data_IF_778629842646
#
_entry.id   IF_778629842646
#
_cell.length_a   1.000
_cell.length_b   1.000
_cell.length_c   1.000
_cell.angle_alpha   90.00
_cell.angle_beta   90.00
_cell.angle_gamma   90.00
#
_symmetry.space_group_name_H-M   'P 1'
#
loop_
_entity.id
_entity.type
_entity.pdbx_description
1 polymer ?
#
# COMPACT_ATOMS: atom_id res chain seq x y z
N UNK A 1 -2.87 -48.82 -13.68
CA UNK A 1 -2.25 -48.06 -12.31
C UNK A 1 -2.77 -46.63 -12.83
N UNK A 2 -3.82 -46.23 -13.12
CA UNK A 2 -4.26 -44.96 -13.40
C UNK A 2 -5.17 -44.51 -12.43
N UNK A 3 -6.25 -45.35 -11.88
CA UNK A 3 -7.67 -45.03 -11.32
C UNK A 3 -6.96 -44.38 -9.87
N UNK A 4 -5.48 -44.60 -9.38
CA UNK A 4 -5.58 -44.45 -7.99
C UNK A 4 -5.36 -42.68 -7.39
N UNK A 5 -4.27 -42.05 -8.79
CA UNK A 5 -4.93 -40.90 -7.88
C UNK A 5 -5.22 -39.96 -8.65
N UNK A 6 -6.49 -40.12 -9.58
CA UNK A 6 -7.56 -39.43 -9.10
C UNK A 6 -8.40 -38.69 -8.07
N UNK A 7 -8.81 -40.29 -7.39
CA UNK A 7 -9.41 -40.26 -5.91
C UNK A 7 -8.53 -39.13 -5.20
N UNK A 8 -7.54 -39.11 -5.07
CA UNK A 8 -6.46 -38.06 -3.52
C UNK A 8 -6.48 -36.80 -4.48
N UNK A 9 -6.68 -36.20 -6.20
CA UNK A 9 -6.76 -35.08 -6.22
C UNK A 9 -8.04 -35.20 -6.16
N UNK A 10 -9.23 -35.59 -6.04
CA UNK A 10 -10.71 -35.12 -5.70
C UNK A 10 -10.57 -34.57 -4.12
N UNK A 11 -10.39 -35.47 -3.18
CA UNK A 11 -9.77 -35.74 -1.91
C UNK A 11 -9.34 -34.07 -1.47
N UNK A 12 -7.97 -33.77 -2.05
CA UNK A 12 -7.64 -32.62 -1.86
C UNK A 12 -8.41 -31.63 -2.51
N UNK A 13 -8.78 -31.57 -2.92
CA UNK A 13 -9.85 -30.17 -4.00
C UNK A 13 -11.03 -29.90 -2.56
N UNK A 14 -11.48 -31.37 -2.51
CA UNK A 14 -12.58 -30.93 -1.59
C UNK A 14 -12.21 -30.65 -0.26
N UNK A 15 -10.89 -31.25 0.47
CA UNK A 15 -9.95 -30.35 1.81
C UNK A 15 -10.04 -29.03 1.73
N UNK A 16 -9.60 -28.40 0.48
CA UNK A 16 -9.16 -27.56 0.14
C UNK A 16 -10.27 -26.32 0.18
N UNK A 17 -11.47 -26.54 -0.54
CA UNK A 17 -12.86 -26.18 -0.67
C UNK A 17 -13.21 -26.28 0.60
N UNK A 18 -13.83 -27.03 1.38
CA UNK A 18 -13.94 -27.04 2.87
C UNK A 18 -13.37 -26.60 3.58
N UNK A 19 -12.33 -26.21 3.61
CA UNK A 19 -11.20 -25.40 4.02
C UNK A 19 -11.47 -23.97 4.20
N UNK A 20 -11.69 -23.48 2.68
CA UNK A 20 -11.80 -22.25 1.89
C UNK A 20 -13.17 -21.49 2.62
N UNK A 21 -14.29 -22.53 2.63
CA UNK A 21 -16.19 -22.44 3.35
C UNK A 21 -15.83 -22.07 4.53
N UNK A 22 -15.09 -23.16 5.11
CA UNK A 22 -14.87 -23.07 6.86
C UNK A 22 -14.15 -21.62 7.45
N UNK A 23 -13.55 -20.97 6.56
CA UNK A 23 -12.52 -19.65 7.01
C UNK A 23 -13.76 -18.50 6.54
N UNK A 24 -13.97 -18.77 5.64
CA UNK A 24 -15.66 -17.55 5.02
C UNK A 24 -15.99 -17.62 6.27
N UNK A 25 -16.81 -18.75 5.84
CA UNK A 25 -18.04 -18.85 7.85
C UNK A 25 -17.11 -18.26 9.09
N UNK A 26 -16.13 -18.59 9.51
CA UNK A 26 -15.04 -18.22 10.61
C UNK A 26 -15.02 -16.76 10.64
N UNK A 27 -14.90 -16.07 9.40
CA UNK A 27 -14.63 -14.57 9.45
C UNK A 27 -16.25 -13.82 9.51
N UNK A 28 -16.90 -14.85 8.69
CA UNK A 28 -18.46 -14.37 8.80
C UNK A 28 -18.94 -14.51 10.31
N UNK A 29 -18.06 -15.27 10.84
CA UNK A 29 -18.71 -16.01 12.09
C UNK A 29 -18.29 -15.06 13.38
N UNK A 30 -17.02 -14.75 12.85
CA UNK A 30 -16.18 -13.73 14.37
C UNK A 30 -16.95 -12.22 14.27
N UNK A 31 -17.74 -12.16 12.57
CA UNK A 31 -18.13 -10.94 13.01
C UNK A 31 -19.19 -11.39 13.33
N UNK A 32 -20.11 -11.90 13.19
CA UNK A 32 -21.54 -12.65 13.14
C UNK A 32 -21.34 -12.78 15.48
N UNK A 33 -20.47 -13.31 15.55
CA UNK A 33 -20.41 -13.71 17.40
C UNK A 33 -20.02 -12.23 17.88
N UNK A 34 -19.45 -11.37 17.55
CA UNK A 34 -19.32 -10.05 17.87
C UNK A 34 -20.66 -9.50 18.00
N UNK A 35 -21.50 -9.90 17.15
CA UNK A 35 -23.23 -9.26 17.26
C UNK A 35 -24.00 -10.09 18.15
N UNK A 36 -23.55 -10.97 18.45
CA UNK A 36 -24.40 -12.06 19.36
C UNK A 36 -24.02 -11.84 21.13
N UNK A 37 -22.60 -11.25 20.74
CA UNK A 37 -21.99 -11.40 22.79
C UNK A 37 -22.68 -10.00 23.38
N UNK A 38 -23.21 -9.39 22.36
CA UNK A 38 -23.63 -8.11 22.95
C UNK A 38 -25.83 -8.16 22.87
N UNK A 39 -26.39 -9.43 23.02
CA UNK A 39 -27.70 -9.40 22.84
C UNK A 39 -28.01 -10.06 24.82
N UNK A 40 -26.89 -10.76 24.93
CA UNK A 40 -27.63 -11.15 26.52
C UNK A 40 -27.09 -10.45 27.73
N UNK A 41 -28.37 -9.50 27.82
CA UNK A 41 -28.16 -8.21 28.46
C UNK A 41 -29.34 -7.47 28.23
N UNK A 42 -30.66 -7.92 28.67
CA UNK A 42 -31.70 -7.13 29.87
C UNK A 42 -32.73 -6.74 28.19
N UNK A 43 -33.90 -6.74 28.60
CA UNK A 43 -35.40 -6.92 27.34
C UNK A 43 -35.28 -5.18 27.50
N UNK A 44 -34.81 -4.81 26.02
CA UNK A 44 -35.78 -3.38 25.50
C UNK A 44 -35.23 -3.87 23.63
N UNK A 45 -36.55 -3.15 22.51
CA UNK A 45 -36.94 -3.68 21.29
C UNK A 45 -34.85 -3.30 21.09
N UNK A 46 -34.31 -4.27 20.86
CA UNK A 46 -33.10 -4.26 19.48
C UNK A 46 -33.13 -3.76 18.42
N UNK A 47 -32.83 -2.51 18.39
CA UNK A 47 -32.52 -2.19 16.79
C UNK A 47 -30.66 -3.01 16.53
N UNK A 48 -30.91 -3.54 15.98
CA UNK A 48 -29.72 -4.28 15.53
C UNK A 48 -28.50 -3.33 14.75
N UNK A 49 -27.55 -2.18 15.53
CA UNK A 49 -27.01 -1.32 14.62
C UNK A 49 -25.79 -2.47 14.33
N UNK A 50 -25.71 -2.16 12.91
CA UNK A 50 -24.77 -2.73 12.53
C UNK A 50 -22.72 -2.53 13.42
N UNK A 51 -22.43 -2.88 13.85
CA UNK A 51 -20.81 -2.41 14.61
C UNK A 51 -20.27 -2.47 13.08
N UNK A 52 -19.71 -0.69 12.74
CA UNK A 52 -18.98 -0.53 11.29
C UNK A 52 -17.22 -1.21 12.12
N UNK A 53 -16.22 -1.66 11.34
CA UNK A 53 -14.88 -1.83 12.00
C UNK A 53 -14.41 0.05 12.67
N UNK A 54 -14.72 0.99 12.19
CA UNK A 54 -14.65 2.40 12.41
C UNK A 54 -15.29 2.46 13.76
N UNK A 55 -16.02 1.66 14.73
CA UNK A 55 -16.31 1.86 16.24
C UNK A 55 -15.90 0.88 16.78
N UNK A 56 -14.64 0.11 16.47
CA UNK A 56 -13.71 -0.73 17.07
C UNK A 56 -12.54 -0.40 17.90
N UNK A 57 -12.12 -0.11 19.03
CA UNK A 57 -11.01 0.12 19.76
C UNK A 57 -9.83 -0.49 19.02
N UNK A 58 -8.37 -0.14 19.15
CA UNK A 58 -7.26 0.07 18.28
C UNK A 58 -6.74 -2.02 19.08
N UNK A 59 -7.38 -1.94 20.80
CA UNK A 59 -7.39 -3.69 20.55
C UNK A 59 -7.93 -4.65 20.34
N UNK A 60 -8.97 -4.23 20.32
CA UNK A 60 -9.36 -5.27 19.52
C UNK A 60 -8.99 -5.59 18.10
N UNK A 61 -9.31 -5.04 17.43
CA UNK A 61 -8.44 -4.65 15.64
C UNK A 61 -7.35 -5.17 16.17
N UNK A 62 -6.34 -5.07 16.73
CA UNK A 62 -5.20 -5.86 16.82
C UNK A 62 -5.35 -7.17 17.44
N UNK A 63 -6.29 -7.73 18.61
CA UNK A 63 -6.99 -8.81 19.00
C UNK A 63 -7.23 -9.53 17.34
N UNK A 64 -8.23 -9.18 16.35
CA UNK A 64 -8.43 -9.35 15.31
C UNK A 64 -7.80 -9.75 14.13
N UNK A 65 -6.57 -8.80 13.83
CA UNK A 65 -5.60 -9.11 13.18
C UNK A 65 -4.47 -10.38 13.37
N UNK A 66 -4.08 -10.52 14.86
CA UNK A 66 -3.51 -11.82 15.86
C UNK A 66 -4.33 -12.40 15.40
N UNK A 67 -5.84 -13.01 15.54
CA UNK A 67 -5.83 -14.53 15.15
C UNK A 67 -6.06 -14.89 13.69
N UNK A 68 -6.56 -13.98 12.52
CA UNK A 68 -6.43 -13.88 11.44
C UNK A 68 -5.21 -14.57 10.60
N UNK A 69 -4.20 -13.59 11.43
CA UNK A 69 -2.81 -14.14 10.73
C UNK A 69 -2.45 -15.21 11.80
N UNK A 70 -2.96 -15.90 12.34
CA UNK A 70 -2.93 -17.11 12.97
C UNK A 70 -3.82 -18.45 12.04
N UNK A 71 -4.42 -17.88 11.32
CA UNK A 71 -5.04 -18.71 10.63
C UNK A 71 -4.96 -18.75 9.01
N UNK A 72 -3.92 -17.81 8.76
CA UNK A 72 -3.82 -18.00 7.24
C UNK A 72 -2.25 -19.18 7.33
N UNK A 73 -2.96 -19.22 5.49
CA UNK A 73 -1.51 -20.52 5.20
C UNK A 73 -0.27 -19.26 5.43
N UNK A 74 0.90 -20.35 5.29
CA UNK A 74 2.40 -19.12 5.05
C UNK A 74 2.52 -18.73 3.26
N UNK A 75 1.40 -19.60 2.22
CA UNK A 75 1.23 -19.03 0.98
C UNK A 75 0.55 -17.87 1.11
N UNK A 76 -0.43 -17.60 2.12
CA UNK A 76 -0.98 -16.35 1.93
C UNK A 76 -0.56 -15.18 2.51
N UNK A 77 0.09 -15.65 3.49
CA UNK A 77 1.10 -14.59 4.45
C UNK A 77 1.80 -13.98 3.14
N UNK A 78 2.72 -14.74 2.40
CA UNK A 78 3.51 -14.20 1.72
C UNK A 78 3.19 -13.14 0.43
N UNK A 79 1.97 -14.00 0.07
CA UNK A 79 1.40 -12.82 -0.82
C UNK A 79 0.88 -11.71 -0.35
N UNK A 80 0.57 -11.37 1.25
CA UNK A 80 0.10 -10.03 1.47
C UNK A 80 1.38 -8.67 1.35
N UNK A 81 2.51 -9.77 1.45
CA UNK A 81 3.67 -8.52 1.71
C UNK A 81 3.39 -7.97 -0.01
N UNK A 82 2.83 -8.20 -0.87
CA UNK A 82 3.03 -7.58 -2.02
C UNK A 82 1.81 -6.70 -2.56
N UNK A 83 2.57 -5.48 -3.17
CA UNK A 83 1.53 -5.03 -4.08
C UNK A 83 1.89 -5.27 -5.38
N UNK A 84 0.88 -5.55 -6.34
CA UNK A 84 1.29 -5.91 -7.49
C UNK A 84 0.61 -4.87 -9.02
N UNK A 85 0.90 -4.21 -9.92
CA UNK A 85 0.14 -3.75 -11.05
C UNK A 85 -0.31 -4.90 -11.72
N UNK A 86 -1.68 -4.65 -12.31
CA UNK A 86 -2.74 -5.54 -13.47
C UNK A 86 -1.96 -5.62 -14.22
N UNK A 87 -0.63 -5.55 -15.02
CA UNK A 87 0.20 -6.17 -15.76
C UNK A 87 0.57 -6.97 -15.62
N UNK A 88 1.38 -7.61 -13.88
CA UNK A 88 2.14 -8.22 -13.39
C UNK A 88 0.98 -9.68 -13.17
N UNK A 89 -0.20 -9.38 -12.83
CA UNK A 89 -0.86 -10.85 -13.13
C UNK A 89 -1.30 -11.28 -14.50
N UNK A 90 -1.19 -10.18 -15.38
CA UNK A 90 -1.39 -11.46 -17.17
C UNK A 90 -0.08 -10.36 -17.92
N UNK A 91 1.03 -10.95 -17.70
CA UNK A 91 1.95 -10.42 -18.33
C UNK A 91 1.99 -10.80 -19.94
N UNK A 92 1.14 -11.73 -20.27
CA UNK A 92 0.68 -11.98 -22.06
C UNK A 92 0.17 -11.00 -23.01
N UNK A 93 -0.86 -10.30 -21.72
CA UNK A 93 -1.42 -8.68 -22.48
C UNK A 93 -1.45 -7.62 -22.26
N UNK A 94 -1.48 -7.11 -22.76
CA UNK A 94 -1.43 -5.80 -23.19
C UNK A 94 -1.04 -4.84 -21.36
N UNK A 95 0.09 -3.82 -21.61
CA UNK A 95 -0.29 -2.84 -20.28
C UNK A 95 -1.63 -2.15 -19.92
N UNK A 96 -2.25 -2.29 -20.82
CA UNK A 96 -3.68 -0.89 -21.48
C UNK A 96 -5.23 -2.02 -20.90
N UNK A 97 -5.00 -3.07 -20.00
CA UNK A 97 -6.17 -3.76 -19.68
C UNK A 97 -6.75 -3.61 -18.81
N UNK A 98 -8.07 -3.51 -19.52
CA UNK A 98 -9.55 -2.64 -18.68
C UNK A 98 -10.17 -3.81 -18.54
N UNK A 99 -10.00 -5.04 -17.88
CA UNK A 99 -11.00 -6.38 -17.69
C UNK A 99 -9.87 -7.18 -16.97
N UNK A 100 -10.79 -8.11 -15.98
CA UNK A 100 -10.21 -9.09 -15.37
C UNK A 100 -10.06 -10.25 -16.51
N UNK A 101 -8.94 -10.87 -16.50
CA UNK A 101 -8.79 -12.09 -17.41
C UNK A 101 -8.78 -13.39 -16.50
N UNK A 102 -8.87 -14.43 -17.14
CA UNK A 102 -8.98 -15.93 -16.52
C UNK A 102 -7.28 -16.28 -16.27
N UNK A 103 -6.33 -15.47 -16.83
CA UNK A 103 -4.77 -15.50 -16.42
C UNK A 103 -4.65 -14.74 -15.06
N UNK A 104 -5.25 -13.50 -14.63
CA UNK A 104 -4.69 -13.02 -13.51
C UNK A 104 -5.82 -13.60 -12.46
N UNK A 105 -6.87 -14.21 -12.49
CA UNK A 105 -7.70 -14.87 -11.64
C UNK A 105 -6.68 -16.25 -11.30
N UNK A 106 -5.97 -17.17 -12.56
CA UNK A 106 -4.64 -18.20 -12.44
C UNK A 106 -3.66 -17.63 -11.07
N UNK A 107 -3.20 -16.77 -11.87
CA UNK A 107 -2.03 -15.95 -11.57
C UNK A 107 -2.29 -15.37 -10.02
N UNK A 108 -3.06 -14.75 -9.35
CA UNK A 108 -3.91 -14.37 -7.76
C UNK A 108 -3.84 -15.60 -6.98
N UNK A 109 -4.47 -16.93 -7.59
CA UNK A 109 -4.61 -18.13 -6.95
C UNK A 109 -3.38 -18.34 -6.86
N UNK A 110 -2.39 -19.04 -7.79
CA UNK A 110 -1.44 -18.84 -7.83
C UNK A 110 -0.32 -18.42 -6.77
N UNK A 111 -0.24 -17.16 -6.88
CA UNK A 111 0.58 -16.79 -5.83
C UNK A 111 -0.46 -15.14 -5.86
N UNK A 112 -0.97 -15.42 -4.39
CA UNK A 112 -1.62 -14.27 -3.63
C UNK A 112 -0.99 -12.53 -3.85
N UNK A 113 -1.80 -11.60 -4.02
CA UNK A 113 -1.11 -10.52 -3.69
C UNK A 113 -1.99 -9.76 -2.33
N UNK A 114 -1.31 -8.65 -2.02
CA UNK A 114 -1.84 -7.73 -0.99
C UNK A 114 -2.65 -7.21 -0.94
N UNK A 115 -2.13 -6.50 -2.60
CA UNK A 115 -2.88 -5.20 -3.38
C UNK A 115 -2.14 -5.87 -4.31
N UNK A 116 -3.38 -4.60 -5.32
CA UNK A 116 -3.26 -4.14 -6.84
C UNK A 116 -3.32 -2.78 -6.78
N UNK A 117 -1.98 -2.34 -7.53
CA UNK A 117 -2.08 -0.61 -8.14
C UNK A 117 -2.42 -0.52 -9.58
N UNK A 118 -3.32 0.23 -10.11
CA UNK A 118 -3.95 0.91 -11.57
C UNK A 118 -3.39 1.85 -11.82
N UNK A 119 -2.79 1.96 -13.04
CA UNK A 119 -2.46 3.21 -13.72
C UNK A 119 -3.93 3.21 -14.99
N UNK A 120 -3.50 5.08 -15.24
CA UNK A 120 -4.31 5.38 -16.42
C UNK A 120 -4.75 4.71 -17.28
N UNK A 121 -4.28 3.60 -17.83
CA UNK A 121 -4.13 2.58 -18.94
C UNK A 121 -5.26 1.56 -18.14
N UNK A 122 -5.64 1.28 -17.41
CA UNK A 122 -6.88 0.43 -16.90
C UNK A 122 -8.01 1.10 -16.66
N UNK A 123 -8.09 2.31 -16.35
CA UNK A 123 -8.76 3.24 -16.22
C UNK A 123 -9.67 3.95 -17.44
N UNK A 124 -10.65 3.51 -17.64
CA UNK A 124 -11.56 3.96 -19.02
C UNK A 124 -12.89 4.49 -18.14
N UNK A 125 -13.99 4.15 -17.98
CA UNK A 125 -15.00 4.62 -17.49
C UNK A 125 -15.72 3.86 -15.87
N UNK A 126 -16.05 5.02 -15.31
CA UNK A 126 -16.70 4.57 -13.89
C UNK A 126 -17.26 3.31 -13.60
N UNK A 127 -17.95 2.85 -14.45
CA UNK A 127 -18.70 1.07 -14.80
C UNK A 127 -17.50 0.38 -15.17
N UNK A 128 -16.70 0.52 -15.92
CA UNK A 128 -15.51 -0.29 -16.38
C UNK A 128 -14.55 -0.52 -15.14
N UNK A 129 -14.02 0.57 -14.68
CA UNK A 129 -13.30 0.78 -13.51
C UNK A 129 -13.60 -0.24 -11.92
N UNK A 130 -15.15 0.15 -11.77
CA UNK A 130 -15.58 -0.47 -10.36
C UNK A 130 -15.87 -1.64 -10.56
N UNK A 131 -15.90 -2.27 -12.21
CA UNK A 131 -16.84 -3.91 -12.99
C UNK A 131 -15.13 -4.33 -11.96
N UNK A 132 -13.87 -3.99 -12.82
CA UNK A 132 -12.79 -4.31 -12.87
C UNK A 132 -11.94 -4.38 -10.73
N UNK A 133 -12.75 -3.06 -10.53
CA UNK A 133 -11.59 -3.39 -9.14
C UNK A 133 -12.81 -4.86 -8.03
N UNK A 134 -13.88 -4.75 -8.20
CA UNK A 134 -14.59 -5.94 -7.79
C UNK A 134 -14.20 -7.28 -8.30
N UNK A 135 -14.29 -7.63 -9.52
CA UNK A 135 -13.79 -8.58 -10.16
C UNK A 135 -12.22 -9.12 -9.73
N UNK A 136 -11.27 -7.95 -9.22
CA UNK A 136 -10.00 -8.40 -8.79
C UNK A 136 -10.61 -8.58 -7.41
N UNK A 137 -11.21 -8.30 -6.67
CA UNK A 137 -11.13 -8.78 -5.47
C UNK A 137 -11.98 -9.94 -4.87
N UNK A 138 -12.86 -9.94 -5.56
CA UNK A 138 -13.69 -11.58 -6.06
C UNK A 138 -12.55 -12.54 -6.28
N UNK A 139 -11.34 -12.04 -7.32
CA UNK A 139 -10.43 -13.30 -7.24
C UNK A 139 -9.40 -13.19 -6.22
N UNK A 140 -9.39 -13.09 -5.60
CA UNK A 140 -8.82 -12.52 -4.25
C UNK A 140 -9.20 -13.69 -3.06
N UNK A 141 -8.21 -14.32 -2.23
CA UNK A 141 -8.93 -14.82 -1.01
C UNK A 141 -8.95 -13.97 0.31
N UNK A 142 -8.32 -13.18 0.11
CA UNK A 142 -7.89 -12.12 1.34
C UNK A 142 -8.35 -10.56 0.14
N UNK A 143 -9.07 -9.95 1.10
CA UNK A 143 -9.53 -8.33 0.45
C UNK A 143 -8.03 -8.00 -0.07
N UNK A 144 -8.35 -6.93 -1.13
CA UNK A 144 -7.06 -6.37 -1.55
C UNK A 144 -6.64 -5.42 -1.31
N UNK A 145 -5.46 -4.21 -1.19
CA UNK A 145 -5.69 -2.97 -1.20
C UNK A 145 -5.73 -2.62 -2.83
N UNK A 146 -7.03 -1.96 -3.15
CA UNK A 146 -6.80 -1.46 -4.40
C UNK A 146 -6.33 -0.19 -4.71
N UNK A 147 -5.55 -0.11 -5.26
CA UNK A 147 -4.30 1.32 -5.37
C UNK A 147 -4.56 2.21 -6.00
N UNK A 148 -3.94 3.55 -6.43
CA UNK A 148 -4.10 4.77 -7.25
C UNK A 148 -3.36 5.92 -6.98
N UNK A 149 -2.29 6.09 -8.11
CA UNK A 149 -1.77 7.64 -7.71
C UNK A 149 -2.97 8.65 -7.78
N UNK A 150 -3.33 9.12 -7.35
CA UNK A 150 -4.70 10.15 -7.72
C UNK A 150 -4.00 11.22 -6.53
N UNK A 151 -2.82 12.08 -7.12
CA UNK A 151 -2.24 13.04 -6.12
C UNK A 151 -2.93 14.87 -6.99
N UNK A 152 -3.15 14.87 -7.88
CA UNK A 152 -3.80 15.65 -8.81
C UNK A 152 -2.68 16.39 -9.34
N UNK A 153 -2.86 17.20 -10.12
CA UNK A 153 -1.84 18.13 -11.74
C UNK A 153 -1.08 16.64 -12.36
N UNK A 154 0.08 16.70 -12.84
CA UNK A 154 0.86 15.75 -13.62
C UNK A 154 0.38 14.37 -12.94
N UNK A 155 0.16 13.68 -11.59
CA UNK A 155 0.26 12.61 -11.70
C UNK A 155 -1.55 12.62 -10.77
N UNK A 156 -2.08 12.55 -11.37
CA UNK A 156 -3.75 12.04 -11.48
C UNK A 156 -4.27 10.77 -12.60
N UNK A 157 -4.17 9.72 -11.60
CA UNK A 157 -4.29 8.72 -12.64
C UNK A 157 -5.93 8.20 -13.60
N UNK A 158 -6.44 9.07 -12.01
CA UNK A 158 -8.19 8.60 -12.27
C UNK A 158 -8.85 10.22 -13.30
N UNK A 159 -8.99 10.93 -12.38
CA UNK A 159 -9.54 12.87 -12.97
C UNK A 159 -8.69 13.03 -13.89
N UNK A 160 -7.78 12.95 -14.71
CA UNK A 160 -7.18 13.17 -15.79
C UNK A 160 -7.69 12.80 -17.00
N UNK A 161 -8.67 11.13 -17.08
CA UNK A 161 -9.50 10.90 -17.82
C UNK A 161 -11.07 11.70 -17.93
N UNK A 162 -10.93 12.45 -18.80
CA UNK A 162 -12.82 13.42 -18.54
C UNK A 162 -14.15 12.19 -18.49
N UNK A 163 -13.92 10.93 -19.19
CA UNK A 163 -14.90 10.17 -19.31
C UNK A 163 -14.94 9.59 -17.41
N UNK A 164 -14.39 9.59 -16.71
CA UNK A 164 -14.21 9.29 -15.06
C UNK A 164 -15.31 10.04 -15.07
N UNK A 165 -15.47 11.64 -15.25
CA UNK A 165 -16.14 12.75 -14.29
C UNK A 165 -15.67 12.55 -13.11
N UNK A 166 -14.18 12.87 -12.20
CA UNK A 166 -13.96 12.99 -11.01
C UNK A 166 -13.62 15.04 -11.21
N UNK A 167 -13.42 15.09 -10.06
CA UNK A 167 -12.91 16.45 -9.76
C UNK A 167 -11.73 16.74 -10.09
N UNK A 168 -11.10 17.53 -11.31
CA UNK A 168 -9.84 17.70 -11.12
C UNK A 168 -8.99 18.71 -10.50
N UNK A 169 -7.96 18.25 -9.61
CA UNK A 169 -7.26 18.89 -9.03
C UNK A 169 -6.19 19.74 -9.62
N UNK A 170 -5.68 20.74 -9.40
CA UNK A 170 -4.02 21.20 -9.49
C UNK A 170 -2.99 20.71 -9.32
N UNK A 171 -1.49 21.11 -9.75
CA UNK A 171 -0.61 20.37 -9.28
C UNK A 171 -0.58 20.98 -7.76
N UNK A 172 0.02 20.18 -6.80
CA UNK A 172 0.29 19.95 -5.23
C UNK A 172 0.87 21.43 -5.02
N UNK A 173 1.66 22.08 -5.60
CA UNK A 173 2.50 23.95 -5.54
C UNK A 173 1.51 24.50 -5.84
N UNK A 174 0.32 24.25 -6.45
CA UNK A 174 -0.50 25.36 -7.17
C UNK A 174 -1.42 25.45 -5.80
N UNK A 175 -2.11 24.02 -5.11
CA UNK A 175 -2.45 23.74 -3.64
C UNK A 175 -1.97 23.93 -2.83
N UNK A 176 -0.83 23.84 -2.49
CA UNK A 176 0.04 24.58 -1.53
C UNK A 176 0.23 26.13 -1.60
N UNK A 177 0.03 26.93 -2.61
CA UNK A 177 0.26 28.11 -2.73
C UNK A 177 -1.50 29.00 -3.14
N UNK A 178 -2.41 28.29 -2.90
CA UNK A 178 -3.74 29.24 -3.22
C UNK A 178 -5.11 28.40 -2.60
N UNK A 179 -4.65 27.24 -1.66
CA UNK A 179 -6.22 26.96 -1.20
C UNK A 179 -5.40 27.07 0.74
N UNK A 180 -6.47 27.96 1.45
CA UNK A 180 -6.45 27.26 2.43
C UNK A 180 -7.13 26.09 3.24
N UNK A 181 -7.28 25.96 4.27
CA UNK A 181 -7.41 24.75 5.22
C UNK A 181 -8.79 24.34 4.86
N UNK A 182 -9.56 25.06 4.18
CA UNK A 182 -10.88 24.41 4.27
C UNK A 182 -11.05 23.86 2.65
N UNK A 183 -10.55 24.17 1.83
CA UNK A 183 -10.21 23.74 0.48
C UNK A 183 -9.71 22.72 0.21
N UNK A 184 -8.39 22.53 1.30
CA UNK A 184 -7.62 21.26 1.56
C UNK A 184 -8.53 20.15 1.93
N UNK A 185 -9.14 20.77 3.22
CA UNK A 185 -10.13 19.63 3.11
C UNK A 185 -10.97 19.26 2.74
N UNK A 186 -12.07 19.96 2.04
CA UNK A 186 -12.54 19.31 0.93
C UNK A 186 -12.07 18.57 -0.63
N UNK A 187 -10.87 18.93 -0.65
CA UNK A 187 -10.04 17.86 -1.75
C UNK A 187 -10.00 16.84 -1.52
N UNK A 188 -9.30 16.58 0.06
CA UNK A 188 -9.12 15.41 0.31
C UNK A 188 -10.64 14.59 0.68
N UNK A 189 -11.33 14.93 1.08
CA UNK A 189 -13.07 14.52 1.33
C UNK A 189 -13.57 13.73 -0.04
N UNK A 190 -13.32 15.09 -0.93
CA UNK A 190 -13.89 14.81 -2.40
C UNK A 190 -13.27 13.28 -2.82
N UNK A 191 -11.84 14.18 -3.29
CA UNK A 191 -11.15 12.41 -3.65
C UNK A 191 -11.25 11.16 -3.30
N UNK A 192 -10.89 11.41 -1.94
CA UNK A 192 -11.83 10.21 -0.76
C UNK A 192 -13.06 9.19 -1.98
N UNK A 193 -13.81 10.45 -1.53
CA UNK A 193 -15.36 9.41 -1.43
C UNK A 193 -15.37 9.18 -3.76
N UNK A 194 -14.70 10.36 -4.08
CA UNK A 194 -15.13 9.69 -6.04
C UNK A 194 -14.03 8.45 -5.72
N UNK A 195 -13.01 8.24 -5.60
CA UNK A 195 -11.92 6.68 -5.14
C UNK A 195 -12.78 5.83 -4.78
N UNK A 196 -13.42 5.95 -3.84
CA UNK A 196 -14.35 4.63 -2.83
C UNK A 196 -15.41 4.40 -4.04
N UNK A 197 -15.87 5.17 -4.69
CA UNK A 197 -17.03 4.80 -5.47
C UNK A 197 -16.62 4.08 -6.58
N UNK A 198 -15.47 4.18 -7.32
CA UNK A 198 -14.51 3.59 -8.03
C UNK A 198 -14.37 1.92 -7.30
N UNK A 199 -14.47 1.76 -6.31
CA UNK A 199 -13.65 0.43 -5.64
C UNK A 199 -12.92 0.43 -5.16
N UNK A 200 -11.73 1.69 -5.25
CA UNK A 200 -10.60 1.99 -4.80
C UNK A 200 -10.67 2.02 -3.13
N UNK A 201 -9.43 1.82 -2.16
CA UNK A 201 -9.63 1.73 -0.95
C UNK A 201 -8.00 2.21 -0.71
N UNK A 202 -7.44 2.77 -1.04
CA UNK A 202 -5.72 3.59 -1.03
C UNK A 202 -5.47 4.12 -1.91
N UNK A 203 -5.33 5.69 -1.70
CA UNK A 203 -4.47 6.67 -2.69
C UNK A 203 -3.18 6.77 -2.56
N UNK A 204 -2.16 6.35 -3.28
CA UNK A 204 -0.54 6.55 -3.25
C UNK A 204 -0.42 8.06 -3.31
N UNK A 205 -1.27 8.73 -1.77
CA UNK A 205 -1.04 10.30 -1.83
C UNK A 205 -1.14 10.49 -0.50
N UNK A 206 -0.73 11.58 -0.02
CA UNK A 206 0.04 12.72 -0.42
C UNK A 206 1.27 12.78 -0.81
N UNK A 207 1.59 13.67 -1.19
CA UNK A 207 3.09 13.78 -1.44
C UNK A 207 3.97 15.00 -0.13
N UNK A 208 4.58 13.96 0.82
CA UNK A 208 4.82 14.81 1.84
C UNK A 208 6.32 15.32 1.63
N UNK A 209 6.95 15.49 0.26
CA UNK A 209 8.47 16.13 0.03
C UNK A 209 8.31 17.24 0.10
N UNK A 210 9.02 17.86 0.51
CA UNK A 210 9.67 19.39 0.74
C UNK A 210 10.73 19.91 -0.17
N UNK A 211 9.93 20.37 -0.99
CA UNK A 211 10.82 21.40 -1.82
C UNK A 211 11.82 22.35 -1.87
N UNK A 212 12.73 21.85 -1.36
CA UNK A 212 14.01 22.65 -1.22
C UNK A 212 14.86 23.12 -2.22
N UNK A 213 15.34 21.90 -3.25
CA UNK A 213 15.84 22.06 -4.52
C UNK A 213 14.79 22.50 -5.56
N UNK A 214 14.99 23.95 -6.24
CA UNK A 214 13.95 24.34 -7.46
C UNK A 214 14.24 23.54 -8.49
N UNK A 215 15.44 22.77 -8.77
CA UNK A 215 15.81 21.77 -9.74
C UNK A 215 15.65 20.62 -9.64
N UNK A 216 14.75 20.45 -8.50
CA UNK A 216 14.15 19.16 -8.68
C UNK A 216 13.11 18.91 -9.57
N UNK A 217 13.65 17.80 -10.64
CA UNK A 217 12.51 17.54 -11.55
C UNK A 217 11.43 16.06 -11.26
N UNK A 218 12.11 15.74 -10.72
CA UNK A 218 11.14 14.05 -9.78
C UNK A 218 10.20 14.82 -9.10
N UNK A 219 9.87 15.75 -8.20
CA UNK A 219 9.19 16.14 -7.29
C UNK A 219 8.29 17.30 -7.80
N UNK A 220 9.31 18.00 -8.26
CA UNK A 220 9.00 19.48 -8.78
C UNK A 220 7.17 20.25 -8.16
N UNK A 221 6.78 19.97 -9.06
CA UNK A 221 5.30 20.72 -8.88
C UNK A 221 4.40 19.57 -8.25
N UNK A 222 4.28 18.45 -7.72
CA UNK A 222 3.96 17.45 -6.78
C UNK A 222 4.17 18.03 -5.42
N UNK A 223 4.84 18.70 -5.09
CA UNK A 223 5.09 19.29 -3.75
C UNK A 223 4.61 20.35 -3.72
N UNK A 224 3.80 20.43 -2.37
CA UNK A 224 3.41 21.41 -1.92
C UNK A 224 3.84 22.88 -1.07
N UNK A 225 5.37 22.59 -1.16
CA UNK A 225 6.29 23.94 -1.60
C UNK A 225 6.90 23.75 -0.51
N UNK A 226 7.95 24.93 -0.66
CA UNK A 226 9.62 24.48 0.12
C UNK A 226 9.61 24.58 1.99
N UNK A 227 8.11 25.30 2.35
CA UNK A 227 8.13 25.95 3.50
C UNK A 227 7.71 24.11 4.42
N UNK A 228 8.06 23.52 5.41
CA UNK A 228 8.22 22.24 5.85
C UNK A 228 6.85 22.63 6.55
N UNK A 229 6.46 23.68 6.91
CA UNK A 229 5.87 23.82 8.29
C UNK A 229 4.15 23.38 7.57
N UNK A 230 4.17 24.56 6.25
CA UNK A 230 3.09 24.44 5.73
C UNK A 230 2.57 23.33 5.13
N UNK A 231 3.76 22.82 4.46
CA UNK A 231 3.64 21.39 3.76
C UNK A 231 3.36 20.32 5.24
N UNK A 232 3.10 20.24 6.35
CA UNK A 232 2.96 19.34 7.39
C UNK A 232 1.36 19.50 7.41
N UNK A 233 1.07 21.05 7.75
CA UNK A 233 -0.38 21.32 7.82
C UNK A 233 -1.22 21.17 6.91
N UNK A 234 -0.79 20.95 5.47
CA UNK A 234 -1.60 20.28 4.46
C UNK A 234 -1.68 18.93 4.65
N UNK A 235 -0.94 18.27 4.87
CA UNK A 235 -0.20 16.50 4.95
C UNK A 235 -1.50 16.02 5.77
N UNK A 236 -1.51 17.04 6.99
CA UNK A 236 -2.54 16.26 7.86
C UNK A 236 -3.98 16.47 7.73
N UNK A 237 -3.99 17.46 7.05
CA UNK A 237 -5.76 18.21 6.65
C UNK A 237 -6.06 16.75 5.74
N UNK A 238 -5.14 16.58 4.60
CA UNK A 238 -4.96 15.61 3.61
C UNK A 238 -5.84 14.33 4.00
N UNK A 239 -4.55 13.93 5.07
CA UNK A 239 -4.53 12.29 5.47
C UNK A 239 -5.98 12.40 6.12
N UNK A 240 -6.41 13.26 7.38
CA UNK A 240 -7.66 13.05 7.98
C UNK A 240 -8.90 13.34 7.27
N UNK A 241 -8.78 13.89 5.52
CA UNK A 241 -10.49 14.06 5.11
C UNK A 241 -10.14 12.93 4.38
N UNK A 242 -9.27 12.31 4.26
CA UNK A 242 -9.70 11.44 2.85
C UNK A 242 -9.67 9.95 3.63
N UNK A 243 -9.22 9.58 4.44
CA UNK A 243 -9.25 8.47 5.48
C UNK A 243 -10.68 8.36 6.24
N UNK A 244 -11.54 9.56 6.14
CA UNK A 244 -12.60 9.69 6.94
C UNK A 244 -13.77 9.22 5.68
N UNK A 245 -13.19 8.93 4.53
CA UNK A 245 -13.49 8.37 3.22
C UNK A 245 -13.16 7.01 3.30
N UNK A 246 -13.03 6.86 3.83
CA UNK A 246 -12.18 4.66 3.89
C UNK A 246 -11.29 4.37 2.97
N UNK A 247 -10.67 5.25 2.16
CA UNK A 247 -9.31 5.81 1.61
C UNK A 247 -8.22 5.41 2.66
N UNK A 248 -7.12 4.58 2.40
CA UNK A 248 -6.15 4.41 3.00
C UNK A 248 -5.22 5.58 2.52
N UNK A 249 -4.39 6.79 3.03
CA UNK A 249 -3.37 7.72 2.60
C UNK A 249 -1.84 7.42 2.81
N UNK A 250 -1.57 7.16 1.83
CA UNK A 250 -0.19 7.19 1.78
C UNK A 250 0.92 8.14 1.58
N UNK A 251 1.47 8.63 2.57
CA UNK A 251 2.42 9.94 2.46
C UNK A 251 4.01 9.33 2.06
N UNK A 252 4.35 10.21 1.00
CA UNK A 252 5.56 9.90 0.01
C UNK A 252 6.62 10.90 0.38
N UNK A 253 7.81 10.75 -0.42
CA UNK A 253 8.92 9.55 -0.50
C UNK A 253 9.58 9.49 0.55
N UNK A 254 9.58 8.93 1.56
CA UNK A 254 10.32 9.08 2.62
C UNK A 254 11.58 8.63 2.46
N UNK A 255 12.69 9.19 3.00
CA UNK A 255 13.01 10.33 4.13
C UNK A 255 12.54 11.52 3.20
N UNK A 256 12.41 11.45 2.20
CA UNK A 256 12.48 13.03 1.44
C UNK A 256 12.83 13.82 0.46
N UNK A 257 12.61 13.12 -0.63
CA UNK A 257 13.63 13.78 -1.95
C UNK A 257 12.97 15.64 -2.92
N UNK A 258 12.89 15.87 -1.89
CA UNK A 258 12.52 17.38 -2.33
C UNK A 258 13.55 18.15 -2.77
N UNK A 259 15.11 17.51 -2.26
CA UNK A 259 16.25 18.38 -2.20
C UNK A 259 17.36 17.95 -3.18
N UNK A 260 16.96 16.82 -3.80
CA UNK A 260 17.50 15.83 -4.89
C UNK A 260 17.76 16.82 -6.34
N UNK A 261 18.67 16.84 -6.81
CA UNK A 261 19.01 17.10 -8.34
C UNK A 261 18.58 15.52 -9.57
N UNK A 262 18.55 14.58 -8.84
CA UNK A 262 18.67 13.34 -9.69
C UNK A 262 17.22 12.84 -10.24
N UNK A 263 16.61 11.98 -10.73
CA UNK A 263 15.01 10.73 -10.95
C UNK A 263 15.67 9.80 -9.82
N UNK A 264 15.19 8.90 -9.61
CA UNK A 264 15.09 7.58 -9.03
C UNK A 264 14.62 6.51 -10.42
N UNK A 265 13.96 7.35 -11.25
CA UNK A 265 13.11 6.52 -12.15
C UNK A 265 14.26 5.98 -13.47
N UNK A 266 15.27 6.89 -13.32
CA UNK A 266 16.83 6.81 -14.66
C UNK A 266 17.30 6.43 -13.82
N UNK A 267 18.05 6.52 -12.63
CA UNK A 267 18.96 5.32 -11.94
C UNK A 267 18.80 5.40 -10.59
N UNK A 268 20.13 5.08 -9.93
CA UNK A 268 20.41 5.40 -8.56
C UNK A 268 20.82 7.10 -8.11
N UNK A 269 19.79 7.59 -7.31
CA UNK A 269 20.14 8.84 -6.97
C UNK A 269 20.82 9.14 -5.41
N UNK A 270 21.10 10.21 -5.14
CA UNK A 270 22.24 9.92 -3.61
C UNK A 270 21.76 11.30 -3.37
N UNK A 271 21.70 11.86 -1.80
CA UNK A 271 21.68 12.45 -1.42
C UNK A 271 23.77 12.85 -0.10
N UNK A 272 23.69 14.10 0.00
CA UNK A 272 24.78 14.42 1.23
C UNK A 272 24.09 14.99 2.34
N UNK A 273 22.74 14.94 2.43
CA UNK A 273 22.03 15.47 3.42
C UNK A 273 22.58 15.04 5.37
N UNK A 274 22.45 15.76 6.17
CA UNK A 274 23.12 14.61 7.22
C UNK A 274 21.54 14.57 7.57
N UNK A 275 21.56 13.47 8.80
CA UNK A 275 20.42 12.46 9.54
C UNK A 275 19.64 14.13 10.30
N UNK A 276 20.58 15.22 10.66
CA UNK A 276 19.42 16.86 11.52
C UNK A 276 18.99 17.69 10.58
N UNK A 277 19.63 17.57 8.88
CA UNK A 277 18.96 18.18 8.03
C UNK A 277 17.65 17.43 7.70
N UNK A 278 17.43 16.41 7.86
CA UNK A 278 16.56 15.85 7.13
C UNK A 278 15.32 16.18 8.26
N UNK A 279 15.79 15.97 9.79
CA UNK A 279 14.72 16.30 10.75
C UNK A 279 14.31 17.50 10.81
N UNK A 280 15.32 18.66 10.59
CA UNK A 280 14.99 20.00 10.64
C UNK A 280 14.17 20.54 9.43
N UNK A 281 13.86 19.39 8.49
CA UNK A 281 12.94 19.90 7.40
C UNK A 281 11.69 18.60 6.98
N UNK A 282 12.98 17.57 5.91
CA UNK A 282 11.52 16.97 5.50
C UNK A 282 11.30 15.77 6.65
N UNK A 283 11.55 15.64 7.90
CA UNK A 283 10.62 14.80 8.34
C UNK A 283 9.46 15.60 9.28
N UNK A 284 9.53 16.60 9.20
CA UNK A 284 8.23 17.07 9.27
C UNK A 284 6.77 16.89 9.18
N UNK A 285 6.87 17.04 7.49
CA UNK A 285 5.37 16.67 7.08
C UNK A 285 5.29 15.28 7.63
N UNK A 286 6.34 14.33 7.62
CA UNK A 286 5.85 12.78 7.70
C UNK A 286 5.42 12.57 9.08
N UNK A 287 6.25 13.19 9.72
CA UNK A 287 6.01 13.39 11.42
C UNK A 287 4.59 13.85 11.96
N UNK A 288 4.06 14.82 11.24
CA UNK A 288 2.48 15.33 11.43
C UNK A 288 1.51 14.57 10.61
N UNK A 289 1.92 13.77 9.47
CA UNK A 289 0.98 12.57 8.92
C UNK A 289 1.26 11.27 9.79
N UNK A 290 2.27 11.31 10.34
CA UNK A 290 2.05 9.82 10.93
C UNK A 290 1.29 10.47 12.56
N UNK A 291 1.17 11.71 13.08
CA UNK A 291 0.26 12.14 13.90
C UNK A 291 -0.98 12.39 13.51
N UNK A 292 -1.29 12.41 12.31
CA UNK A 292 -2.58 12.17 12.12
C UNK A 292 -2.96 10.90 11.52
N UNK A 293 -2.65 9.52 11.88
CA UNK A 293 -2.79 8.80 11.54
C UNK A 293 -2.72 8.08 10.19
N UNK A 294 -1.72 8.31 9.42
CA UNK A 294 -1.49 7.67 8.10
C UNK A 294 -1.90 6.53 7.75
N UNK A 295 -2.30 5.73 7.49
CA UNK A 295 -2.28 4.28 7.09
C UNK A 295 -1.04 3.62 6.66
N UNK A 296 -0.19 4.14 5.66
CA UNK A 296 0.90 3.99 4.79
C UNK A 296 1.89 4.74 4.58
N UNK A 297 3.15 4.54 4.84
CA UNK A 297 4.22 5.49 4.28
C UNK A 297 4.86 4.87 3.52
N UNK A 298 5.24 5.14 2.16
CA UNK A 298 6.34 4.88 0.78
C UNK A 298 7.74 5.43 1.41
N UNK A 299 8.72 4.45 1.21
CA UNK A 299 9.66 4.52 1.25
C UNK A 299 10.45 4.80 -0.04
N UNK A 300 11.36 5.90 -0.64
CA UNK A 300 11.81 5.80 -1.68
C UNK A 300 13.09 5.08 -2.11
N UNK A 301 13.57 5.15 -3.27
CA UNK A 301 15.10 4.36 -3.55
C UNK A 301 16.03 5.68 -3.54
N UNK A 302 15.91 6.60 -2.82
CA UNK A 302 16.87 7.47 -2.49
C UNK A 302 18.55 6.85 -1.37
N UNK A 303 19.63 7.22 -1.95
CA UNK A 303 20.46 6.65 -1.43
C UNK A 303 20.87 7.99 -0.40
N UNK A 304 21.34 7.61 0.92
CA UNK A 304 21.58 8.71 2.04
C UNK A 304 22.93 8.71 2.28
N UNK A 305 24.16 9.00 1.40
CA UNK A 305 25.60 8.64 1.76
C UNK A 305 26.21 9.12 2.95
N UNK A 306 25.50 10.50 4.07
CA UNK A 306 25.90 10.87 5.45
C UNK A 306 25.11 10.25 6.62
N UNK A 307 23.84 9.03 6.36
CA UNK A 307 22.99 8.64 7.07
C UNK A 307 23.22 6.93 7.46
N UNK A 308 23.71 6.43 5.95
CA UNK A 308 23.39 4.84 6.10
C UNK A 308 24.90 4.80 5.57
N UNK A 309 25.80 3.66 6.46
CA UNK A 309 26.92 3.42 5.90
C UNK A 309 27.50 2.42 4.73
N UNK A 310 25.97 2.19 4.35
CA UNK A 310 26.33 1.18 2.69
C UNK A 310 25.37 2.16 2.16
N UNK A 311 26.31 2.05 0.64
CA UNK A 311 25.69 2.98 -0.41
C UNK A 311 24.27 2.04 -1.15
N UNK A 312 23.32 1.68 0.00
CA UNK A 312 21.87 1.41 -0.60
C UNK A 312 20.69 2.00 -0.68
N UNK A 313 19.71 1.79 -1.62
CA UNK A 313 18.63 2.41 -1.70
C UNK A 313 17.74 2.46 -0.41
N UNK A 314 17.82 3.75 0.27
CA UNK A 314 16.52 3.81 1.47
C UNK A 314 15.22 2.66 1.86
N UNK A 315 14.81 2.20 0.62
CA UNK A 315 13.63 1.05 0.39
C UNK A 315 14.09 -0.31 0.99
N UNK A 316 15.69 -0.27 0.87
CA UNK A 316 16.54 -1.71 1.47
C UNK A 316 17.44 -1.16 2.58
N UNK A 317 17.09 -0.49 3.25
CA UNK A 317 18.12 0.26 4.55
C UNK A 317 17.13 -0.12 5.69
N UNK A 318 18.25 -0.93 6.37
CA UNK A 318 17.45 -0.91 7.91
C UNK A 318 17.42 -0.21 8.82
N UNK A 319 18.57 0.79 8.83
CA UNK A 319 19.09 2.10 9.21
C UNK A 319 17.50 3.15 8.98
N UNK A 320 17.09 3.08 7.28
CA UNK A 320 15.88 4.27 7.08
C UNK A 320 14.53 3.67 7.83
N UNK A 321 14.12 2.56 7.12
CA UNK A 321 13.25 1.59 7.31
C UNK A 321 12.76 1.36 8.88
N UNK A 322 13.78 0.72 9.58
CA UNK A 322 13.86 0.37 10.94
C UNK A 322 13.88 1.43 12.17
N UNK A 323 15.09 1.59 11.98
CA UNK A 323 15.80 2.20 13.20
C UNK A 323 14.98 4.12 12.96
N UNK A 324 14.67 4.27 12.02
CA UNK A 324 14.39 5.90 11.72
C UNK A 324 12.62 6.07 11.66
N UNK A 325 12.25 5.18 10.41
CA UNK A 325 11.24 5.70 10.08
C UNK A 325 9.82 4.79 11.37
N UNK A 326 10.73 3.38 11.72
CA UNK A 326 9.92 3.05 13.00
C UNK A 326 9.76 2.73 13.90
N UNK A 327 10.75 2.88 14.42
CA UNK A 327 11.59 3.41 16.02
C UNK A 327 11.70 4.74 15.81
N UNK A 328 12.55 5.71 15.59
CA UNK A 328 12.42 6.76 16.04
C UNK A 328 11.43 8.25 15.90
N UNK A 329 10.67 7.34 14.15
CA UNK A 329 9.24 8.17 14.28
C UNK A 329 7.83 7.93 14.50
N UNK A 330 8.40 6.36 15.39
CA UNK A 330 7.70 5.53 15.94
C UNK A 330 6.22 5.34 15.15
N UNK A 331 6.39 5.37 14.14
CA UNK A 331 6.33 4.74 12.85
C UNK A 331 4.81 3.02 12.84
N UNK A 332 3.29 3.04 13.05
CA UNK A 332 2.79 1.93 13.14
C UNK A 332 2.30 1.64 12.36
N UNK A 333 1.86 2.26 11.56
CA UNK A 333 1.37 1.93 10.13
C UNK A 333 2.15 0.58 9.01
N UNK A 334 1.73 0.48 7.79
CA UNK A 334 1.87 0.08 6.97
C UNK A 334 3.46 0.82 5.81
N UNK A 335 4.44 0.46 6.45
CA UNK A 335 5.87 0.65 5.56
C UNK A 335 5.63 -0.20 3.99
N UNK A 336 5.68 0.40 3.10
CA UNK A 336 5.68 0.00 1.80
C UNK A 336 7.15 0.95 1.03
N UNK A 337 7.54 -0.38 0.49
CA UNK A 337 8.81 0.35 -0.82
C UNK A 337 7.73 1.67 -2.26
N UNK A 338 8.68 2.08 -2.25
CA UNK A 338 8.83 2.89 -3.59
C UNK A 338 8.21 1.80 -4.89
N UNK A 339 7.83 1.95 -6.62
CA UNK A 339 8.14 1.19 -7.51
C UNK A 339 9.82 0.01 -7.36
N UNK A 340 9.37 -1.11 -6.95
CA UNK A 340 10.62 -1.94 -7.17
C UNK A 340 11.25 -1.85 -8.45
N UNK A 341 10.62 -1.74 -9.61
CA UNK A 341 10.57 -2.20 -11.02
C UNK A 341 11.36 -0.75 -11.50
N UNK A 342 11.75 0.19 -10.57
CA UNK A 342 12.42 1.68 -10.84
C UNK A 342 14.30 1.25 -11.28
N UNK A 343 14.53 2.19 -12.19
CA UNK A 343 16.32 1.65 -12.63
C UNK A 343 16.88 1.87 -10.78
N UNK A 344 16.44 2.62 -10.23
CA UNK A 344 17.28 2.58 -8.77
C UNK A 344 17.85 1.40 -7.95
N UNK A 345 16.70 0.28 -8.54
CA UNK A 345 16.70 -1.02 -7.75
C UNK A 345 17.15 -1.79 -8.96
N UNK A 346 16.36 -2.11 -10.51
CA UNK A 346 16.44 -3.11 -10.80
C UNK A 346 17.96 -3.02 -11.86
N UNK A 347 18.94 -1.64 -12.03
CA UNK A 347 20.45 -1.97 -12.24
C UNK A 347 21.15 -2.27 -11.49
N UNK A 348 21.07 -3.08 -10.04
CA UNK A 348 22.03 -3.23 -8.80
C UNK A 348 21.37 -4.81 -8.45
N UNK A 349 20.65 -4.66 -8.39
CA UNK A 349 19.24 -6.24 -7.67
C UNK A 349 18.71 -6.96 -8.75
N UNK A 350 18.72 -8.03 -8.76
CA UNK A 350 17.48 -8.87 -8.68
C UNK A 350 16.15 -8.78 -8.19
N UNK A 351 14.95 -9.17 -8.63
CA UNK A 351 13.99 -9.00 -8.08
C UNK A 351 13.56 -9.73 -6.50
N UNK A 352 14.32 -10.78 -6.52
CA UNK A 352 14.36 -11.84 -5.44
C UNK A 352 15.52 -11.16 -4.22
N UNK A 353 16.22 -10.48 -5.09
CA UNK A 353 17.13 -10.05 -3.78
C UNK A 353 16.47 -8.82 -3.33
N UNK A 354 15.97 -7.79 -4.32
CA UNK A 354 15.24 -6.97 -3.54
C UNK A 354 14.19 -6.96 -2.81
N UNK A 355 13.68 -7.78 -2.84
CA UNK A 355 12.25 -8.52 -2.40
C UNK A 355 13.11 -8.70 -0.74
N UNK A 356 13.66 -9.89 -0.99
CA UNK A 356 14.33 -10.25 0.62
C UNK A 356 14.96 -9.18 1.57
N UNK A 357 15.67 -7.90 1.09
CA UNK A 357 16.49 -7.13 1.54
C UNK A 357 15.54 -6.35 2.08
N UNK A 358 14.28 -5.89 1.39
CA UNK A 358 13.91 -4.90 1.74
C UNK A 358 12.68 -5.45 3.17
N UNK A 359 12.00 -7.13 2.87
CA UNK A 359 11.76 -6.88 3.91
C UNK A 359 12.58 -7.39 5.34
N UNK A 360 13.57 -7.68 5.23
CA UNK A 360 14.96 -7.70 6.18
C UNK A 360 14.97 -6.52 6.75
N UNK A 361 15.26 -5.40 5.91
CA UNK A 361 14.80 -3.87 6.42
C UNK A 361 14.03 -3.17 7.36
N UNK A 362 12.82 -4.27 7.01
CA UNK A 362 11.49 -3.69 8.07
C UNK A 362 10.17 -3.49 6.97
N UNK A 363 10.74 -3.15 6.01
CA UNK A 363 9.54 -2.87 4.74
C UNK A 363 8.10 -4.35 4.97
N UNK A 364 6.97 -3.46 4.75
CA UNK A 364 5.98 -4.56 5.09
C UNK A 364 5.58 -4.82 3.76
N UNK A 365 5.31 -4.05 2.90
CA UNK A 365 4.42 -4.19 1.64
C UNK A 365 5.75 -3.95 0.14
N UNK A 366 5.99 -5.12 -0.88
CA UNK A 366 6.49 -4.56 -2.12
C UNK A 366 6.13 -4.02 -3.25
N UNK A 367 6.06 -2.97 -3.49
CA UNK A 367 5.37 -2.64 -4.68
C UNK A 367 5.92 -2.46 -5.97
N UNK A 368 5.56 -3.08 -6.68
CA UNK A 368 5.55 -3.82 -8.22
C UNK A 368 7.01 -4.20 -7.97
N UNK A 369 7.39 -5.27 -7.73
CA UNK A 369 8.88 -6.17 -8.11
C UNK A 369 8.78 -6.00 -9.24
N UNK A 370 10.08 -5.85 -10.29
CA UNK A 370 10.42 -6.05 -11.69
C UNK A 370 10.10 -7.17 -11.81
N UNK A 371 10.05 -8.51 -11.27
CA UNK A 371 9.58 -10.10 -11.90
C UNK A 371 8.85 -10.56 -10.28
N UNK A 372 7.13 -10.10 -10.30
CA UNK A 372 6.61 -10.58 -8.99
C UNK A 372 6.97 -11.86 -8.51
N UNK A 373 6.98 -12.95 -9.51
CA UNK A 373 7.10 -14.60 -9.09
C UNK A 373 7.87 -14.96 -8.94
N UNK A 374 9.64 -14.71 -9.53
CA UNK A 374 10.57 -14.06 -8.62
C UNK A 374 10.82 -13.88 -7.37
N UNK A 375 10.85 -12.68 -6.99
CA UNK A 375 10.31 -11.61 -6.04
C UNK A 375 9.73 -12.74 -4.90
N UNK A 376 8.28 -13.61 -4.69
CA UNK A 376 7.35 -13.91 -4.42
C UNK A 376 8.11 -15.94 -3.40
N UNK A 377 8.80 -16.52 -5.04
CA UNK A 377 9.67 -17.37 -4.56
C UNK A 377 10.85 -17.29 -3.53
N UNK A 378 11.34 -15.90 -3.95
CA UNK A 378 12.70 -15.66 -3.30
C UNK A 378 12.57 -15.03 -1.80
N UNK A 379 11.45 -14.75 -1.47
CA UNK A 379 10.49 -14.89 -0.08
C UNK A 379 10.37 -16.32 0.58
N UNK A 380 9.59 -16.89 -0.25
CA UNK A 380 9.46 -18.88 0.46
C UNK A 380 11.11 -19.30 0.14
N UNK A 381 11.88 -19.09 -0.31
CA UNK A 381 13.07 -19.68 0.17
C UNK A 381 13.93 -18.82 1.33
N UNK A 382 13.81 -17.34 1.33
CA UNK A 382 14.13 -16.90 2.69
C UNK A 382 13.77 -17.81 3.78
N UNK A 383 12.34 -17.89 3.73
CA UNK A 383 11.33 -18.41 5.02
C UNK A 383 11.96 -19.59 5.53
N UNK A 384 12.21 -20.80 4.29
CA UNK A 384 12.67 -22.22 4.54
C UNK A 384 14.18 -21.97 5.10
N UNK A 385 14.48 -21.45 4.45
CA UNK A 385 16.47 -21.43 4.96
C UNK A 385 16.52 -20.91 6.40
N UNK A 386 15.42 -19.94 6.74
CA UNK A 386 15.65 -19.62 7.93
C UNK A 386 16.31 -17.92 7.80
N UNK A 387 16.85 -17.19 6.49
CA UNK A 387 16.85 -16.08 5.85
C UNK A 387 16.25 -14.79 6.82
N UNK A 388 14.57 -15.33 6.60
CA UNK A 388 13.68 -14.39 7.24
C UNK A 388 12.93 -15.33 8.33
N UNK A 389 12.81 -14.84 9.42
CA UNK A 389 11.57 -15.66 10.36
C UNK A 389 9.89 -15.47 10.01
N UNK A 390 9.66 -16.40 10.36
CA UNK A 390 7.91 -16.79 9.43
C UNK A 390 7.21 -15.40 10.91
N UNK A 391 7.61 -15.00 12.22
CA UNK A 391 7.12 -14.05 12.95
C UNK A 391 7.53 -12.76 12.41
N UNK A 392 8.34 -12.42 11.78
CA UNK A 392 8.50 -11.10 10.88
C UNK A 392 7.65 -10.74 9.66
N UNK A 393 7.50 -11.94 8.69
CA UNK A 393 5.88 -12.24 8.10
C UNK A 393 4.91 -11.34 8.92
N UNK A 394 4.47 -12.29 9.78
CA UNK A 394 3.58 -12.47 10.78
C UNK A 394 3.28 -11.10 11.35
N UNK A 395 4.47 -9.93 11.57
CA UNK A 395 4.14 -8.69 12.15
C UNK A 395 4.21 -7.27 10.62
N UNK A 396 4.45 -8.26 9.74
CA UNK A 396 3.65 -7.19 8.60
C UNK A 396 2.29 -7.11 8.19
N UNK A 397 2.08 -8.87 8.24
CA UNK A 397 0.94 -9.38 8.02
C UNK A 397 -0.24 -8.59 8.85
N UNK A 398 -0.06 -8.32 10.25
CA UNK A 398 -0.97 -7.80 11.18
C UNK A 398 -1.15 -6.55 10.51
N UNK A 399 -0.17 -5.74 10.17
CA UNK A 399 -0.49 -4.25 9.90
C UNK A 399 -0.92 -4.04 9.09
N UNK A 400 -0.94 -4.73 7.66
CA UNK A 400 -1.97 -4.99 6.60
C UNK A 400 -3.16 -4.77 6.53
#
# INVERSE_FOLDING_TARGET
MIQTNASGIIKRKEHARKGHERMKRRLISLVLVLMLVMTAGCGKKSTTKKLKTEDLDETTLQGMAKDITKEMSLKNKIGQLFMVSVYQLDEAESKNQTSVTSQMKKTLKKYPAGGVIMFAKNINTPDQTKKMTDELQDASYIPLFMAVDEEGGQVSRVASNPKMKMTVYPSAQEVGRTYNNKKIAQMGKTQGKELKELGFNMNLAPVADVLTNKNNTEIGDRSFGADSKKVADIITTLVKNMQKQQISATLKHFPGSGQTGGDTHRGSTETDQTINALRDTDFKPFKAGIKAKADAVMVSHLMLSNVTDEKEPSSLSSRVVSDILRDELEYKGVIMTDAMNMKAITDNYSSGEAAVKAIQAGVDLIVMPDNYKEAYKAIEKALKSGKIKESRIDKSVRRI
#
